data_IF_075524473569
#
_entry.id   IF_075524473569
#
_cell.length_a   1.000
_cell.length_b   1.000
_cell.length_c   1.000
_cell.angle_alpha   90.00
_cell.angle_beta   90.00
_cell.angle_gamma   90.00
#
_symmetry.space_group_name_H-M   'P 1'
#
loop_
_entity.id
_entity.type
_entity.pdbx_description
1 polymer ?
#
# COMPACT_ATOMS: atom_id res chain seq x y z
N UNK A 1 -27.53 17.84 12.52
CA UNK A 1 -27.80 16.99 11.88
C UNK A 1 -27.32 15.36 12.76
N UNK A 2 -26.68 15.04 13.12
CA UNK A 2 -26.45 13.90 13.58
C UNK A 2 -26.83 13.52 14.26
N UNK A 3 -28.24 14.01 15.48
CA UNK A 3 -28.53 13.16 16.19
C UNK A 3 -29.77 13.59 16.03
N UNK A 4 -30.11 14.02 14.71
CA UNK A 4 -31.82 13.82 13.88
C UNK A 4 -31.60 12.88 12.99
N UNK A 5 -30.40 11.97 12.54
CA UNK A 5 -30.11 11.27 12.23
C UNK A 5 -29.84 10.23 12.95
N UNK A 6 -29.85 10.00 14.14
CA UNK A 6 -29.97 8.75 15.01
C UNK A 6 -28.75 8.37 15.22
N UNK A 7 -27.93 9.28 15.39
CA UNK A 7 -26.09 8.99 16.07
C UNK A 7 -26.55 8.88 17.61
N UNK A 8 -26.05 7.25 17.93
CA UNK A 8 -26.67 6.94 19.22
C UNK A 8 -25.42 7.43 20.07
N UNK A 9 -24.43 7.43 19.59
CA UNK A 9 -22.76 8.13 21.01
C UNK A 9 -22.99 9.11 21.17
N UNK A 10 -22.39 9.17 22.74
CA UNK A 10 -22.04 10.78 23.24
C UNK A 10 -21.17 11.46 22.95
N UNK A 11 -20.06 10.72 21.97
CA UNK A 11 -18.82 11.18 21.81
C UNK A 11 -18.83 11.26 20.08
N UNK A 12 -17.95 12.48 19.53
CA UNK A 12 -17.51 12.00 18.06
C UNK A 12 -16.59 12.12 17.75
N UNK A 13 -15.52 11.41 17.12
CA UNK A 13 -14.25 11.81 16.54
C UNK A 13 -14.25 12.57 15.74
N UNK A 14 -13.21 13.07 15.39
CA UNK A 14 -12.86 14.35 14.11
C UNK A 14 -11.80 14.58 13.62
N UNK A 15 -11.03 13.42 12.41
CA UNK A 15 -10.06 13.67 11.76
C UNK A 15 -10.13 15.31 11.58
N UNK A 16 -9.04 15.92 11.58
CA UNK A 16 -8.54 17.36 10.99
C UNK A 16 -7.41 17.51 10.34
N UNK A 17 -7.25 17.76 9.58
CA UNK A 17 -6.64 18.62 8.24
C UNK A 17 -6.77 20.30 8.72
N UNK A 18 -6.03 20.88 8.10
CA UNK A 18 -6.54 21.95 8.42
C UNK A 18 -8.00 22.56 8.04
N UNK A 19 -8.09 24.15 7.91
CA UNK A 19 -8.95 24.80 7.63
C UNK A 19 -9.41 24.72 6.11
N UNK A 20 -8.18 24.68 4.86
CA UNK A 20 -8.24 24.93 3.46
C UNK A 20 -8.45 23.31 2.57
N UNK A 21 -8.72 22.20 3.84
CA UNK A 21 -8.67 20.96 2.51
C UNK A 21 -7.25 20.64 2.47
N UNK A 22 -6.20 21.04 2.99
CA UNK A 22 -5.02 20.61 2.17
C UNK A 22 -4.30 19.43 2.98
N UNK A 23 -4.14 18.15 2.36
CA UNK A 23 -4.01 16.85 3.08
C UNK A 23 -2.69 17.03 3.32
N UNK A 24 -1.34 17.89 3.34
CA UNK A 24 -0.22 17.82 3.20
C UNK A 24 -0.03 19.09 4.48
N UNK A 25 -0.23 19.50 4.86
CA UNK A 25 0.02 21.42 5.39
C UNK A 25 0.04 20.45 6.86
N UNK A 26 0.85 21.70 7.58
CA UNK A 26 1.40 21.53 8.87
C UNK A 26 0.18 21.51 9.74
N UNK A 27 0.55 20.73 11.35
CA UNK A 27 -0.52 21.02 12.62
C UNK A 27 -1.21 22.59 12.25
N UNK A 28 -2.21 21.98 12.51
CA UNK A 28 -2.46 24.20 13.15
C UNK A 28 -2.36 24.31 14.50
N UNK A 29 -1.58 25.27 14.38
CA UNK A 29 -0.38 25.53 16.64
C UNK A 29 -1.92 26.41 16.96
N UNK A 30 -3.35 27.18 16.29
CA UNK A 30 -3.83 27.54 17.44
C UNK A 30 -4.76 26.59 17.86
N UNK A 31 -4.81 25.20 17.03
CA UNK A 31 -5.84 24.23 17.79
C UNK A 31 -5.87 24.10 19.38
N UNK A 32 -5.42 23.60 19.73
CA UNK A 32 -5.00 23.57 21.24
C UNK A 32 -5.72 24.88 21.94
N UNK A 33 -4.91 25.70 21.69
CA UNK A 33 -5.31 27.33 22.09
C UNK A 33 -7.27 27.64 22.07
N UNK A 34 -7.60 26.78 20.87
CA UNK A 34 -8.95 26.62 21.06
C UNK A 34 -10.12 25.69 21.53
N UNK A 35 -9.37 24.97 21.74
CA UNK A 35 -9.68 23.75 22.64
C UNK A 35 -9.65 24.36 23.94
N UNK A 36 -8.61 24.85 24.54
CA UNK A 36 -8.50 25.28 25.85
C UNK A 36 -9.78 26.45 26.35
N UNK A 37 -9.42 27.26 25.54
CA UNK A 37 -10.68 28.37 25.34
C UNK A 37 -11.80 28.07 25.12
N UNK A 38 -12.24 27.32 24.28
CA UNK A 38 -13.28 26.74 24.36
C UNK A 38 -14.34 26.29 25.29
N UNK A 39 -13.56 25.22 26.07
CA UNK A 39 -13.81 24.57 27.28
C UNK A 39 -13.72 25.27 28.51
N UNK A 40 -12.97 26.30 28.59
CA UNK A 40 -13.30 26.98 29.90
C UNK A 40 -14.26 28.13 29.90
N UNK A 41 -14.75 28.53 28.21
CA UNK A 41 -16.20 29.07 28.27
C UNK A 41 -17.47 28.59 28.67
N UNK A 42 -16.95 27.06 28.95
CA UNK A 42 -18.74 25.89 29.04
C UNK A 42 -19.10 26.06 28.22
N UNK A 43 -18.59 25.89 26.99
CA UNK A 43 -18.97 25.90 25.73
C UNK A 43 -19.53 24.28 24.89
N UNK A 44 -20.63 23.91 24.53
CA UNK A 44 -20.86 22.38 24.40
C UNK A 44 -20.77 22.00 22.55
N UNK A 45 -20.55 20.72 22.60
CA UNK A 45 -19.55 19.78 23.25
C UNK A 45 -18.20 19.98 23.94
N UNK A 46 -18.11 19.50 24.91
CA UNK A 46 -16.45 19.69 25.38
C UNK A 46 -15.59 18.89 24.52
N UNK A 47 -14.67 19.50 24.23
CA UNK A 47 -13.65 19.26 22.94
C UNK A 47 -12.56 18.76 23.72
N UNK A 48 -11.63 18.00 22.94
CA UNK A 48 -10.58 17.17 23.55
C UNK A 48 -9.82 16.70 22.33
N UNK A 49 -8.31 17.07 22.47
CA UNK A 49 -7.23 16.70 21.57
C UNK A 49 -6.61 15.38 21.90
N UNK A 50 -6.79 14.62 20.82
CA UNK A 50 -6.12 12.88 21.44
C UNK A 50 -4.95 12.79 20.26
N UNK A 51 -4.59 11.60 20.19
CA UNK A 51 -3.89 10.87 19.24
C UNK A 51 -4.52 10.08 18.89
N UNK A 52 -4.57 9.56 17.61
CA UNK A 52 -5.25 8.44 16.82
C UNK A 52 -5.51 7.13 17.54
N UNK A 53 -4.40 6.45 18.21
CA UNK A 53 -4.80 5.65 18.83
C UNK A 53 -5.37 6.15 20.12
N UNK A 54 -5.52 6.82 21.14
CA UNK A 54 -6.35 6.93 22.38
C UNK A 54 -7.60 7.32 21.59
N UNK A 55 -7.97 7.64 20.62
CA UNK A 55 -9.25 8.17 20.03
C UNK A 55 -9.63 6.52 19.81
N UNK A 56 -9.04 5.84 18.93
CA UNK A 56 -9.50 4.36 18.60
C UNK A 56 -9.50 3.48 20.04
N UNK A 57 -8.39 3.57 21.20
CA UNK A 57 -8.97 3.04 22.33
C UNK A 57 -9.89 3.12 23.19
N UNK A 58 -10.45 4.60 23.17
CA UNK A 58 -11.85 5.00 23.75
C UNK A 58 -12.47 4.46 23.23
N UNK A 59 -12.92 4.78 21.62
CA UNK A 59 -14.07 3.81 21.10
C UNK A 59 -14.26 2.40 20.99
N UNK A 60 -13.19 1.53 21.33
CA UNK A 60 -12.93 0.34 21.74
C UNK A 60 -13.89 0.00 22.84
N UNK A 61 -13.14 0.83 23.95
CA UNK A 61 -13.78 0.83 25.30
C UNK A 61 -15.58 1.14 25.42
N UNK A 62 -15.88 2.03 24.78
CA UNK A 62 -17.25 2.69 24.73
C UNK A 62 -17.97 1.82 24.12
N UNK A 63 -18.03 1.54 23.04
CA UNK A 63 -19.04 0.76 22.17
C UNK A 63 -18.11 -0.25 21.08
N UNK A 64 -16.83 -0.82 21.51
CA UNK A 64 -16.57 -1.92 20.58
C UNK A 64 -17.35 -3.05 20.69
N UNK A 65 -17.86 -3.28 21.68
CA UNK A 65 -19.13 -4.24 21.84
C UNK A 65 -20.08 -4.65 20.53
N UNK A 66 -20.40 -3.36 20.14
CA UNK A 66 -21.65 -2.79 19.56
C UNK A 66 -21.39 -2.76 17.98
N UNK A 67 -19.80 -2.38 17.59
CA UNK A 67 -19.29 -2.55 16.10
C UNK A 67 -19.06 -3.53 15.29
N UNK A 68 -19.76 -3.24 13.91
CA UNK A 68 -19.79 -4.05 13.06
C UNK A 68 -18.36 -4.67 12.87
N UNK A 69 -18.58 -6.14 12.75
CA UNK A 69 -16.95 -6.24 12.08
C UNK A 69 -16.96 -6.13 10.60
N UNK A 70 -16.01 -5.44 10.18
CA UNK A 70 -15.68 -6.02 8.33
C UNK A 70 -14.32 -6.62 7.83
N UNK A 71 -14.54 -7.21 7.64
CA UNK A 71 -13.49 -8.12 6.95
C UNK A 71 -13.41 -7.87 5.44
N UNK A 72 -12.04 -7.72 4.78
CA UNK A 72 -11.94 -7.94 3.31
C UNK A 72 -10.76 -6.38 2.88
N UNK A 73 -11.16 -6.04 1.44
CA UNK A 73 -10.80 -5.10 1.25
C UNK A 73 -11.06 -3.74 0.60
N UNK A 74 -10.25 -2.63 1.43
CA UNK A 74 -10.96 -1.46 1.64
C UNK A 74 -10.84 -0.38 0.66
N UNK A 75 -11.23 -1.03 -0.27
CA UNK A 75 -10.64 0.07 -1.84
C UNK A 75 -11.81 1.37 -1.37
N UNK A 76 -11.16 2.76 -1.82
CA UNK A 76 -11.46 4.11 -1.61
C UNK A 76 -11.67 4.15 -3.20
N UNK A 77 -12.16 5.48 -3.95
CA UNK A 77 -12.56 5.57 -5.04
C UNK A 77 -11.30 6.12 -5.92
N UNK A 78 -10.20 6.30 -5.29
CA UNK A 78 -8.61 6.08 -5.54
C UNK A 78 -8.58 5.17 -6.45
N UNK A 79 -9.26 3.87 -6.19
CA UNK A 79 -8.79 2.66 -6.97
C UNK A 79 -8.95 2.54 -8.40
N UNK A 80 -9.99 3.44 -8.69
CA UNK A 80 -10.25 3.91 -10.08
C UNK A 80 -9.14 4.31 -11.09
N UNK A 81 -7.90 4.95 -10.19
CA UNK A 81 -6.83 5.18 -10.99
C UNK A 81 -5.81 4.28 -11.44
N UNK A 82 -6.17 2.60 -11.08
CA UNK A 82 -5.17 2.02 -11.52
C UNK A 82 -5.35 1.43 -12.93
N UNK A 83 -6.57 2.14 -13.77
CA UNK A 83 -6.82 2.45 -15.17
C UNK A 83 -5.66 3.22 -15.89
N UNK A 84 -5.19 3.67 -15.13
CA UNK A 84 -4.16 5.09 -15.73
C UNK A 84 -3.06 4.27 -15.95
N UNK A 85 -2.85 3.34 -15.54
CA UNK A 85 -1.48 2.65 -15.94
C UNK A 85 -1.42 1.38 -16.28
N UNK A 86 -2.05 0.24 -16.86
CA UNK A 86 -2.75 -0.99 -16.27
C UNK A 86 -1.73 -1.64 -16.79
N UNK A 87 -0.75 -1.31 -17.45
CA UNK A 87 0.82 -1.87 -17.95
C UNK A 87 1.77 -2.31 -16.89
N UNK A 88 1.80 -0.52 -16.05
CA UNK A 88 2.09 -0.83 -15.18
C UNK A 88 1.75 -1.35 -13.91
N UNK A 89 0.51 -1.75 -13.48
CA UNK A 89 -0.15 -2.05 -12.77
C UNK A 89 0.28 -3.72 -13.03
N UNK A 90 0.24 -4.41 -14.24
CA UNK A 90 0.23 -5.65 -14.70
C UNK A 90 1.74 -5.76 -13.73
N UNK A 91 2.66 -5.11 -13.84
CA UNK A 91 4.08 -5.20 -13.69
C UNK A 91 4.15 -5.40 -12.49
N UNK A 92 3.99 -4.33 -11.65
CA UNK A 92 4.18 -4.04 -10.05
C UNK A 92 3.47 -5.62 -9.84
N UNK A 93 2.11 -6.37 -10.25
CA UNK A 93 1.80 -7.33 -9.74
C UNK A 93 2.50 -8.41 -9.94
N UNK A 94 3.29 -8.64 -11.37
CA UNK A 94 4.62 -9.62 -11.38
C UNK A 94 5.52 -9.70 -10.84
N UNK A 95 5.86 -8.33 -10.54
CA UNK A 95 7.36 -8.06 -9.80
C UNK A 95 6.90 -8.73 -7.65
N UNK A 96 5.67 -8.55 -7.43
CA UNK A 96 5.38 -8.86 -6.15
C UNK A 96 5.31 -10.45 -5.75
N UNK A 97 4.79 -10.63 -7.15
CA UNK A 97 5.10 -12.82 -7.00
C UNK A 97 5.89 -13.02 -6.91
N UNK A 98 7.36 -12.64 -7.96
CA UNK A 98 8.08 -13.09 -8.17
C UNK A 98 8.83 -12.90 -7.06
N UNK A 99 8.92 -11.65 -6.44
CA UNK A 99 10.00 -10.99 -5.09
C UNK A 99 8.98 -11.96 -3.93
N UNK A 100 7.83 -12.08 -3.64
CA UNK A 100 7.98 -13.44 -2.81
C UNK A 100 7.96 -14.31 -2.87
N UNK A 101 7.85 -15.04 -4.27
CA UNK A 101 8.63 -16.22 -4.37
C UNK A 101 9.48 -16.59 -4.14
N UNK A 102 11.27 -15.09 -4.51
CA UNK A 102 12.28 -15.39 -3.95
C UNK A 102 12.33 -15.31 -2.82
N UNK A 103 11.83 -14.95 -1.95
CA UNK A 103 12.25 -14.43 -0.42
C UNK A 103 11.60 -16.12 0.05
N UNK A 104 11.08 -17.20 -0.77
CA UNK A 104 10.11 -18.36 0.17
C UNK A 104 11.14 -19.29 0.55
N UNK A 105 10.90 -20.09 1.61
CA UNK A 105 11.40 -20.77 2.28
C UNK A 105 12.30 -22.02 1.41
N UNK A 106 11.90 -22.57 0.17
CA UNK A 106 12.19 -23.49 -0.47
C UNK A 106 13.27 -23.40 -1.14
N UNK A 107 13.41 -22.23 -1.10
CA UNK A 107 15.30 -21.76 -1.32
C UNK A 107 16.58 -21.58 -0.67
N UNK A 108 16.22 -21.99 0.54
CA UNK A 108 17.06 -22.17 2.07
C UNK A 108 17.17 -20.62 2.58
N UNK A 109 17.84 -19.88 3.42
CA UNK A 109 18.10 -18.89 4.20
C UNK A 109 18.70 -17.92 2.69
N UNK A 110 18.42 -16.40 3.10
CA UNK A 110 18.43 -15.41 1.85
C UNK A 110 19.82 -14.87 2.85
N UNK A 111 21.24 -14.86 1.69
CA UNK A 111 22.07 -14.09 1.81
C UNK A 111 22.04 -13.19 2.31
N UNK A 112 22.95 -12.06 3.18
CA UNK A 112 22.93 -11.20 3.52
C UNK A 112 22.72 -9.74 2.43
N UNK A 113 23.32 -9.95 1.33
CA UNK A 113 23.49 -9.34 0.17
C UNK A 113 21.97 -9.32 -0.62
N UNK A 114 21.76 -10.83 -1.05
CA UNK A 114 20.18 -11.16 -1.50
C UNK A 114 19.56 -10.29 -0.76
N UNK A 115 19.56 -10.20 0.56
CA UNK A 115 17.96 -9.25 1.30
C UNK A 115 18.63 -7.54 1.23
N UNK A 116 19.87 -7.44 1.25
CA UNK A 116 19.85 -6.23 0.22
C UNK A 116 19.29 -5.34 -0.31
N UNK A 117 19.45 -6.50 -1.54
CA UNK A 117 18.93 -6.25 -3.15
C UNK A 117 17.30 -6.47 -2.68
N UNK A 118 17.07 -7.03 -2.05
CA UNK A 118 15.09 -6.82 -2.05
C UNK A 118 14.87 -5.93 -1.68
N UNK A 119 15.33 -5.36 -0.46
CA UNK A 119 14.26 -4.03 0.36
C UNK A 119 14.03 -3.00 -0.58
N UNK A 120 15.44 -2.66 -1.24
CA UNK A 120 15.26 -1.39 -2.21
C UNK A 120 14.11 -1.83 -3.39
N UNK A 121 13.66 -2.93 -3.59
CA UNK A 121 12.27 -3.46 -4.73
C UNK A 121 11.19 -2.93 -3.94
N UNK A 122 11.25 -3.39 -2.88
CA UNK A 122 9.86 -3.44 -1.73
C UNK A 122 9.64 -2.14 -1.70
N UNK A 123 10.43 -1.24 -1.84
CA UNK A 123 10.47 -0.03 -1.31
C UNK A 123 9.84 0.96 -2.64
N UNK A 124 10.30 0.64 -3.97
CA UNK A 124 9.60 0.68 -5.00
C UNK A 124 8.37 0.48 -5.59
N UNK A 125 8.01 -0.83 -4.84
CA UNK A 125 6.70 -1.63 -5.09
C UNK A 125 5.75 -0.62 -4.43
N UNK A 126 5.92 -0.11 -2.52
CA UNK A 126 4.86 0.81 -2.31
C UNK A 126 4.98 2.29 -2.83
N UNK A 127 6.05 2.72 -3.21
CA UNK A 127 6.11 4.37 -3.67
C UNK A 127 5.35 4.05 -5.17
N UNK A 128 5.09 2.63 -5.99
CA UNK A 128 4.18 2.78 -6.99
C UNK A 128 2.92 2.51 -6.80
N UNK A 129 2.14 1.77 -5.28
CA UNK A 129 1.18 1.65 -4.85
C UNK A 129 0.63 3.08 -4.14
N UNK A 130 1.42 4.06 -4.27
CA UNK A 130 0.50 4.92 -3.27
C UNK A 130 -0.46 5.40 -4.30
N UNK A 131 -1.04 6.30 -3.64
CA UNK A 131 -2.49 6.93 -4.42
C UNK A 131 -2.59 7.48 -5.34
N UNK A 132 -1.59 8.23 -5.84
CA UNK A 132 -1.15 9.33 -7.03
C UNK A 132 -0.73 8.50 -8.30
N UNK A 133 -1.93 7.97 -8.76
CA UNK A 133 -1.33 6.84 -9.88
C UNK A 133 -1.48 7.99 -11.15
N UNK A 134 -0.40 7.43 -11.98
CA UNK A 134 0.23 8.56 -13.29
C UNK A 134 0.95 9.62 -13.08
N UNK A 135 -0.18 10.54 -13.67
CA UNK A 135 0.45 11.85 -13.30
C UNK A 135 -0.73 12.82 -12.80
N UNK A 136 -0.65 13.79 -12.52
CA UNK A 136 -1.38 15.11 -12.11
C UNK A 136 -1.85 15.89 -13.64
N UNK A 137 -3.10 15.88 -14.26
CA UNK A 137 -3.67 16.70 -15.03
C UNK A 137 -3.26 15.92 -16.10
N UNK A 138 -3.30 14.90 -16.68
CA UNK A 138 -3.23 13.70 -17.42
C UNK A 138 -4.61 14.33 -18.05
N UNK A 139 -5.24 14.57 -17.86
CA UNK A 139 -6.43 14.94 -18.91
C UNK A 139 -6.43 15.82 -19.34
N UNK A 140 -6.26 17.13 -18.36
CA UNK A 140 -6.01 18.57 -19.14
C UNK A 140 -5.67 18.87 -19.76
N UNK A 141 -4.08 18.37 -19.77
CA UNK A 141 -2.57 19.10 -20.08
C UNK A 141 -1.40 17.43 -20.51
N UNK A 142 -2.29 16.70 -21.13
CA UNK A 142 -1.45 14.87 -21.18
C UNK A 142 -0.19 15.24 -21.97
N UNK A 143 0.25 16.66 -22.65
CA UNK A 143 1.28 17.20 -23.57
C UNK A 143 2.29 17.53 -22.86
N UNK A 144 1.96 17.97 -21.29
CA UNK A 144 3.05 18.80 -20.83
C UNK A 144 4.11 18.01 -20.51
N UNK A 145 5.55 18.73 -20.17
CA UNK A 145 6.68 17.72 -19.91
C UNK A 145 6.72 17.35 -18.35
N UNK A 146 6.28 18.31 -17.65
CA UNK A 146 6.22 17.92 -16.21
C UNK A 146 5.11 16.35 -15.87
N UNK A 147 3.58 16.35 -16.79
CA UNK A 147 3.06 15.40 -16.85
C UNK A 147 3.46 13.94 -17.14
N UNK A 148 4.58 13.93 -18.45
CA UNK A 148 5.60 13.17 -18.70
C UNK A 148 6.39 12.54 -18.02
N UNK A 149 6.76 14.03 -17.05
CA UNK A 149 7.84 13.75 -16.57
C UNK A 149 7.44 12.60 -15.16
N UNK A 150 6.19 13.10 -14.71
CA UNK A 150 5.58 12.41 -13.47
C UNK A 150 4.90 10.81 -13.70
N UNK A 151 4.88 10.64 -15.23
CA UNK A 151 4.55 9.45 -15.95
C UNK A 151 5.26 8.60 -15.94
N UNK A 152 6.23 9.20 -16.48
CA UNK A 152 8.04 8.33 -16.40
C UNK A 152 8.62 7.66 -15.20
N UNK A 153 8.44 8.68 -14.08
CA UNK A 153 8.50 8.33 -12.93
C UNK A 153 8.04 7.54 -12.12
N UNK A 154 6.74 7.52 -11.89
CA UNK A 154 6.21 6.58 -11.69
C UNK A 154 5.92 5.53 -12.28
N UNK A 155 6.31 5.40 -13.81
CA UNK A 155 6.33 3.96 -14.33
C UNK A 155 7.50 3.14 -13.93
N UNK A 156 8.50 3.81 -13.61
CA UNK A 156 9.94 3.19 -13.77
C UNK A 156 9.85 2.01 -12.11
N UNK A 157 9.15 3.21 -10.96
CA UNK A 157 8.58 2.25 -9.60
C UNK A 157 7.97 1.01 -9.84
N UNK A 158 7.56 0.55 -11.31
CA UNK A 158 6.73 -0.44 -11.45
C UNK A 158 7.66 -1.53 -12.56
N UNK A 159 8.42 -0.78 -13.62
CA UNK A 159 9.33 -1.62 -14.31
C UNK A 159 10.27 -1.99 -13.96
N UNK A 160 11.45 -1.02 -12.75
CA UNK A 160 12.43 -1.57 -12.69
C UNK A 160 12.54 -2.66 -11.82
N UNK A 161 11.27 -2.62 -10.68
CA UNK A 161 11.25 -3.71 -9.83
C UNK A 161 10.85 -5.24 -10.19
N UNK A 162 9.87 -4.90 -11.64
CA UNK A 162 9.57 -6.05 -12.24
C UNK A 162 11.04 -6.62 -13.15
N UNK A 163 12.02 -6.34 -13.27
CA UNK A 163 13.24 -6.52 -13.73
C UNK A 163 14.23 -7.20 -12.82
N UNK A 164 14.11 -6.61 -11.55
CA UNK A 164 14.83 -6.98 -10.16
C UNK A 164 14.23 -8.07 -9.77
N UNK A 165 12.88 -8.15 -9.40
CA UNK A 165 12.12 -9.55 -8.82
C UNK A 165 12.60 -10.55 -10.08
N UNK A 166 12.66 -10.90 -11.39
CA UNK A 166 12.98 -11.48 -12.32
C UNK A 166 14.30 -11.92 -11.82
N UNK A 167 15.30 -10.97 -12.08
CA UNK A 167 16.91 -11.15 -11.65
C UNK A 167 17.14 -12.24 -10.23
N UNK A 168 16.35 -11.59 -9.24
CA UNK A 168 16.49 -11.85 -7.63
C UNK A 168 15.69 -13.80 -7.92
N UNK A 169 14.68 -14.17 -8.75
CA UNK A 169 14.30 -15.05 -8.34
C UNK A 169 15.16 -16.05 -9.36
N UNK A 170 15.63 -15.66 -10.54
CA UNK A 170 16.55 -16.49 -11.30
C UNK A 170 17.75 -16.50 -10.92
N UNK A 171 18.26 -16.01 -9.77
CA UNK A 171 19.49 -16.19 -8.62
C UNK A 171 18.92 -17.52 -7.73
N UNK A 172 17.73 -17.09 -7.28
CA UNK A 172 17.27 -18.22 -6.69
C UNK A 172 17.02 -19.76 -7.12
N UNK A 173 16.51 -19.68 -8.04
CA UNK A 173 16.37 -21.11 -8.75
C UNK A 173 17.74 -21.44 -9.20
N UNK A 174 18.96 -20.98 -9.71
CA UNK A 174 19.96 -21.13 -10.27
C UNK A 174 20.64 -22.28 -9.13
N UNK A 175 20.76 -21.00 -7.82
CA UNK A 175 21.19 -21.82 -6.63
C UNK A 175 20.37 -23.10 -5.89
N UNK A 176 19.34 -23.26 -6.21
CA UNK A 176 18.81 -24.49 -5.86
C UNK A 176 18.72 -25.50 -6.93
N UNK A 177 18.89 -25.24 -8.58
CA UNK A 177 18.75 -26.54 -9.42
C UNK A 177 20.10 -27.16 -9.76
N UNK A 178 21.23 -25.58 -10.14
CA UNK A 178 22.35 -26.33 -10.53
C UNK A 178 22.97 -27.46 -10.07
N UNK A 179 22.97 -27.96 -8.60
CA UNK A 179 23.26 -29.10 -8.27
C UNK A 179 22.27 -30.55 -8.25
N UNK A 180 21.74 -30.08 -9.12
CA UNK A 180 20.43 -31.06 -9.49
C UNK A 180 20.83 -31.86 -10.62
N UNK A 181 21.71 -31.27 -11.68
CA UNK A 181 21.86 -31.38 -12.61
C UNK A 181 21.34 -30.72 -13.58
N UNK A 182 21.05 -31.36 -15.21
CA UNK A 182 20.14 -31.72 -16.45
C UNK A 182 18.75 -31.65 -15.72
N UNK A 183 17.64 -31.05 -16.49
CA UNK A 183 16.33 -31.38 -16.60
C UNK A 183 15.20 -30.23 -16.52
N UNK A 184 14.16 -30.62 -16.66
CA UNK A 184 12.81 -29.57 -16.55
C UNK A 184 12.63 -29.57 -14.74
N UNK A 185 12.27 -28.27 -13.98
CA UNK A 185 12.18 -28.31 -12.93
C UNK A 185 10.75 -27.53 -12.72
N UNK A 186 9.96 -28.23 -11.95
CA UNK A 186 8.75 -27.62 -11.05
C UNK A 186 8.89 -27.02 -9.91
N UNK A 187 9.32 -25.64 -9.38
CA UNK A 187 9.21 -25.41 -8.18
C UNK A 187 8.09 -24.30 -7.52
N UNK A 188 7.24 -25.05 -6.89
CA UNK A 188 6.39 -24.43 -5.68
C UNK A 188 6.72 -23.57 -4.67
N UNK A 189 7.01 -22.71 -4.80
CA UNK A 189 7.14 -21.64 -3.87
C UNK A 189 6.24 -21.27 -2.59
N UNK A 190 4.91 -21.82 -2.25
CA UNK A 190 3.90 -21.34 -1.28
C UNK A 190 4.14 -22.89 -0.49
N UNK A 191 3.96 -22.22 0.78
CA UNK A 191 3.54 -23.63 2.07
C UNK A 191 2.93 -24.90 1.73
N UNK A 192 2.16 -24.28 0.76
CA UNK A 192 0.85 -25.50 0.51
C UNK A 192 1.32 -25.89 -0.66
N UNK A 193 0.50 -27.29 -0.92
CA UNK A 193 0.62 -28.50 -1.60
C UNK A 193 -0.09 -27.71 -3.13
N UNK A 194 0.47 -27.55 -4.35
CA UNK A 194 -0.24 -26.88 -5.50
C UNK A 194 -0.98 -27.94 -6.15
N UNK A 195 -1.75 -28.20 -6.74
CA UNK A 195 -2.13 -28.99 -7.78
C UNK A 195 -2.66 -28.48 -8.94
N UNK A 196 -2.10 -28.97 -10.51
CA UNK A 196 -2.19 -27.85 -11.49
C UNK A 196 -1.66 -28.20 -12.79
N UNK A 197 -1.57 -27.48 -13.79
CA UNK A 197 -1.02 -27.52 -15.00
C UNK A 197 -0.04 -26.56 -15.26
N UNK A 198 1.31 -26.96 -15.75
CA UNK A 198 2.55 -26.42 -15.83
C UNK A 198 2.63 -26.51 -17.65
N UNK A 199 3.03 -25.18 -17.99
CA UNK A 199 3.27 -24.70 -19.07
C UNK A 199 5.10 -24.61 -19.23
N UNK A 200 5.63 -24.84 -20.21
CA UNK A 200 7.04 -24.45 -20.51
C UNK A 200 7.15 -24.36 -22.39
N UNK A 201 7.78 -23.71 -22.81
CA UNK A 201 8.45 -23.93 -23.87
C UNK A 201 9.39 -24.19 -24.02
N UNK A 202 9.22 -25.39 -25.07
CA UNK A 202 10.38 -26.35 -25.44
C UNK A 202 10.73 -25.81 -26.93
N UNK A 203 12.13 -24.83 -26.91
CA UNK A 203 13.06 -24.30 -28.33
C UNK A 203 13.90 -25.76 -28.52
N UNK A 204 13.32 -26.29 -29.94
CA UNK A 204 13.68 -27.22 -30.95
C UNK A 204 15.02 -26.74 -31.03
#
# INVERSE_FOLDING_TARGET
HLLRAGYPHKFLIISMTNQWRMDNDPPLPSLPRFVSTWNRLGLKPALRLMTTSDALEKMEREVGANIAEYTGEWTDWWANGTASGPREVAASRLAKRRLRAAESPVFGPMSATARAAVEPVWKDLALFDEHTWGSSNSVATPGDLDVTGQYNEKSRLAYRPMAQSEWLLSQRMRTLLIPRGEGIYVVNPSAAPISGWASFNVTA
#
